data_IF_028159309758
#
_entry.id   IF_028159309758
#
_cell.length_a   1.000
_cell.length_b   1.000
_cell.length_c   1.000
_cell.angle_alpha   90.00
_cell.angle_beta   90.00
_cell.angle_gamma   90.00
#
_symmetry.space_group_name_H-M   'P 1'
#
loop_
_entity.id
_entity.type
_entity.pdbx_description
1 polymer ?
#
# COMPACT_ATOMS: atom_id res chain seq x y z
N UNK A 1 9.00 -6.83 -15.74
CA UNK A 1 8.06 -7.00 -17.01
C UNK A 1 6.58 -6.60 -15.76
N UNK A 2 6.12 -5.73 -16.64
CA UNK A 2 4.11 -5.49 -15.72
C UNK A 2 4.03 -6.93 -16.09
N UNK A 3 3.10 -7.21 -14.95
CA UNK A 3 2.32 -8.67 -15.54
C UNK A 3 1.28 -8.33 -16.28
N UNK A 4 0.86 -8.51 -17.50
CA UNK A 4 -0.04 -8.34 -17.85
C UNK A 4 -1.86 -9.16 -17.47
N UNK A 5 -2.88 -8.14 -17.17
CA UNK A 5 -3.99 -9.22 -16.36
C UNK A 5 -4.00 -7.98 -15.87
N UNK A 6 -5.86 -8.40 -15.67
CA UNK A 6 -7.37 -7.28 -15.09
C UNK A 6 -6.50 -7.66 -13.42
N UNK A 7 -6.94 -6.63 -12.90
CA UNK A 7 -7.42 -6.67 -11.39
C UNK A 7 -7.87 -8.29 -10.48
N UNK A 8 -8.73 -8.57 -10.86
CA UNK A 8 -9.44 -9.66 -10.64
C UNK A 8 -8.32 -10.94 -10.82
N UNK A 9 -7.81 -11.04 -12.34
CA UNK A 9 -7.22 -11.94 -12.39
C UNK A 9 -5.80 -12.27 -11.19
N UNK A 10 -5.08 -10.61 -11.21
CA UNK A 10 -4.10 -11.06 -9.81
C UNK A 10 -4.85 -11.25 -8.95
N UNK A 11 -6.18 -10.70 -8.34
CA UNK A 11 -6.16 -10.85 -6.65
C UNK A 11 -6.70 -12.80 -6.78
N UNK A 12 -6.89 -13.44 -7.94
CA UNK A 12 -7.68 -14.61 -7.84
C UNK A 12 -6.35 -15.34 -7.60
N UNK A 13 -4.97 -15.04 -7.88
CA UNK A 13 -3.55 -15.72 -7.72
C UNK A 13 -3.25 -15.22 -6.60
N UNK A 14 -3.72 -14.43 -5.43
CA UNK A 14 -2.88 -14.07 -4.18
C UNK A 14 -4.02 -13.95 -3.06
N UNK A 15 -4.91 -14.22 -3.63
CA UNK A 15 -6.18 -14.15 -2.21
C UNK A 15 -6.44 -15.71 -1.50
N UNK A 16 -5.78 -16.63 -2.60
CA UNK A 16 -5.81 -18.18 -1.57
C UNK A 16 -4.63 -18.00 -0.66
N UNK A 17 -3.69 -17.62 -0.82
CA UNK A 17 -2.39 -17.56 0.29
C UNK A 17 -2.77 -16.61 1.69
N UNK A 18 -3.27 -15.42 1.11
CA UNK A 18 -3.66 -14.54 2.10
C UNK A 18 -4.44 -14.83 2.74
N UNK A 19 -5.72 -15.33 2.59
CA UNK A 19 -6.83 -16.06 3.39
C UNK A 19 -6.32 -17.84 4.20
N UNK A 20 -5.22 -18.28 3.74
CA UNK A 20 -4.52 -18.73 4.52
C UNK A 20 -4.16 -19.12 5.66
N UNK A 21 -3.27 -17.63 5.32
CA UNK A 21 -2.24 -16.91 6.51
C UNK A 21 -3.28 -16.46 7.39
N UNK A 22 -4.45 -15.99 7.23
CA UNK A 22 -5.54 -14.95 7.94
C UNK A 22 -5.28 -15.20 9.85
N UNK A 23 -5.51 -16.63 9.91
CA UNK A 23 -5.73 -17.12 10.86
C UNK A 23 -4.12 -16.89 12.39
N UNK A 24 -3.36 -17.28 11.36
CA UNK A 24 -2.14 -17.41 11.81
C UNK A 24 -1.48 -15.87 12.23
N UNK A 25 -2.10 -14.65 10.96
CA UNK A 25 -1.22 -13.61 11.15
C UNK A 25 -2.39 -12.64 12.23
N UNK A 26 -3.32 -12.95 12.55
CA UNK A 26 -3.97 -12.92 13.82
C UNK A 26 -3.67 -13.55 15.01
N UNK A 27 -3.77 -14.80 15.29
CA UNK A 27 -3.37 -15.12 16.40
C UNK A 27 -1.94 -14.23 16.81
N UNK A 28 -0.90 -14.26 16.15
CA UNK A 28 0.35 -13.89 16.33
C UNK A 28 0.40 -12.38 16.66
N UNK A 29 -0.80 -11.62 16.10
CA UNK A 29 -0.41 -10.12 15.51
C UNK A 29 0.83 -9.75 15.07
N UNK A 30 1.15 -10.70 14.22
CA UNK A 30 2.10 -10.66 12.87
C UNK A 30 1.81 -9.57 11.96
N UNK A 31 2.97 -9.14 11.30
CA UNK A 31 2.97 -8.21 10.27
C UNK A 31 2.84 -9.31 8.99
N UNK A 32 2.02 -9.16 8.29
CA UNK A 32 1.67 -10.29 7.54
C UNK A 32 2.82 -10.41 6.03
N UNK A 33 4.21 -10.17 6.25
CA UNK A 33 5.23 -9.75 5.12
C UNK A 33 5.38 -10.89 3.93
N UNK A 34 4.99 -11.92 3.80
CA UNK A 34 4.62 -12.90 2.79
C UNK A 34 3.40 -12.57 1.83
N UNK A 35 1.89 -11.87 2.53
CA UNK A 35 0.99 -11.52 2.01
C UNK A 35 1.36 -10.17 1.36
N UNK A 36 2.01 -9.23 2.05
CA UNK A 36 2.44 -7.94 1.35
C UNK A 36 3.21 -8.00 0.07
N UNK A 37 3.89 -8.86 0.48
CA UNK A 37 5.06 -9.43 -0.62
C UNK A 37 4.24 -10.25 -2.13
N UNK A 38 3.35 -10.87 -1.71
CA UNK A 38 2.67 -11.48 -2.93
C UNK A 38 1.42 -10.61 -3.54
N UNK A 39 0.84 -9.41 -2.97
CA UNK A 39 0.63 -8.30 -3.42
C UNK A 39 1.54 -7.31 -4.50
N UNK A 40 2.98 -7.02 -3.89
CA UNK A 40 3.89 -6.35 -4.72
C UNK A 40 4.02 -7.06 -5.75
N UNK A 41 4.32 -8.99 -5.78
CA UNK A 41 5.09 -9.58 -7.18
C UNK A 41 3.69 -9.23 -8.02
N UNK A 42 2.20 -9.52 -7.59
CA UNK A 42 1.17 -9.35 -8.46
C UNK A 42 1.43 -7.33 -9.12
N UNK A 43 1.88 -6.70 -8.80
CA UNK A 43 1.84 -5.63 -8.93
C UNK A 43 0.57 -4.93 -8.21
N UNK A 44 -0.22 -5.13 -7.39
CA UNK A 44 -1.14 -4.61 -6.72
C UNK A 44 -1.09 -3.31 -5.82
N UNK A 45 -0.02 -3.49 -5.22
CA UNK A 45 0.63 -2.31 -4.48
C UNK A 45 0.74 -1.21 -5.66
N UNK A 46 1.53 -1.02 -6.53
CA UNK A 46 1.20 0.21 -7.36
C UNK A 46 -0.17 0.45 -8.42
N UNK A 47 -1.41 -0.36 -7.77
CA UNK A 47 -2.66 0.04 -8.34
C UNK A 47 -3.38 1.06 -9.46
N UNK A 48 -2.95 2.10 -8.34
CA UNK A 48 -3.41 3.40 -8.21
C UNK A 48 -2.79 3.92 -9.37
N UNK A 49 -1.23 3.72 -9.30
CA UNK A 49 -0.34 4.71 -9.97
C UNK A 49 -0.76 4.64 -11.76
N UNK A 50 0.08 5.62 -12.42
CA UNK A 50 -0.10 5.38 -13.97
C UNK A 50 1.15 4.35 -14.04
N UNK A 51 0.87 3.87 -15.38
CA UNK A 51 1.75 2.84 -16.19
C UNK A 51 3.36 3.37 -16.70
N UNK A 52 3.43 4.32 -17.02
CA UNK A 52 4.41 4.62 -16.96
C UNK A 52 6.06 4.31 -15.73
N UNK A 53 5.14 4.78 -14.29
CA UNK A 53 6.05 4.48 -13.36
C UNK A 53 6.03 3.15 -12.65
N UNK A 54 5.09 2.51 -13.35
CA UNK A 54 5.60 1.01 -13.08
C UNK A 54 3.95 0.41 -12.01
N UNK A 55 3.01 0.91 -12.50
CA UNK A 55 1.60 1.15 -11.80
C UNK A 55 0.96 0.36 -12.74
N UNK A 56 -0.69 0.17 -12.14
CA UNK A 56 -1.30 -0.50 -13.22
C UNK A 56 -2.58 0.75 -13.80
N UNK A 57 -2.36 1.84 -13.55
CA UNK A 57 -3.37 2.49 -14.08
C UNK A 57 -4.84 2.49 -13.31
N UNK A 58 -5.07 1.58 -12.40
CA UNK A 58 -6.53 1.17 -12.16
C UNK A 58 -7.52 2.68 -11.55
N UNK A 59 -8.66 3.06 -11.57
CA UNK A 59 -9.52 3.66 -10.72
C UNK A 59 -10.37 3.46 -9.53
N UNK A 60 -11.08 3.99 -8.89
CA UNK A 60 -11.84 4.13 -8.01
C UNK A 60 -12.70 2.74 -7.83
N UNK A 61 -13.13 2.36 -9.40
CA UNK A 61 -13.72 0.75 -9.40
C UNK A 61 -12.29 -0.58 -8.35
N UNK A 62 -11.68 -0.35 -10.11
CA UNK A 62 -10.42 -1.42 -8.94
C UNK A 62 -10.28 -1.42 -8.07
N UNK A 63 -9.60 -0.41 -7.53
CA UNK A 63 -9.18 0.15 -6.26
C UNK A 63 -10.22 -0.52 -5.39
N UNK A 64 -11.59 -0.27 -5.26
CA UNK A 64 -12.43 -0.69 -4.27
C UNK A 64 -13.03 -2.67 -4.50
N UNK A 65 -12.77 -2.75 -5.71
CA UNK A 65 -12.49 -4.50 -5.72
C UNK A 65 -11.54 -4.97 -5.24
N UNK A 66 -9.99 -4.53 -4.94
CA UNK A 66 -9.17 -4.97 -4.74
C UNK A 66 -9.40 -5.14 -3.35
N UNK A 67 -9.55 -3.54 -2.47
CA UNK A 67 -9.89 -3.55 -0.87
C UNK A 67 -10.72 -4.85 -0.75
N UNK A 68 -12.08 -4.75 -1.28
CA UNK A 68 -13.47 -5.95 -0.90
C UNK A 68 -12.50 -7.71 -1.11
N UNK A 69 -11.66 -7.52 -2.11
CA UNK A 69 -11.09 -8.98 -1.91
C UNK A 69 -10.35 -8.90 -0.86
N UNK A 70 -8.95 -8.32 -0.92
CA UNK A 70 -7.88 -8.91 0.28
C UNK A 70 -9.04 -8.94 1.52
N UNK A 71 -9.71 -7.72 1.76
CA UNK A 71 -10.39 -7.36 3.35
C UNK A 71 -11.59 -8.90 3.50
N UNK A 72 -11.73 -9.70 2.95
CA UNK A 72 -12.63 -10.86 2.66
C UNK A 72 -11.45 -11.66 2.85
N UNK A 73 -10.10 -11.97 2.69
CA UNK A 73 -9.48 -13.09 2.95
C UNK A 73 -8.56 -12.89 4.15
N UNK A 74 -8.37 -11.32 4.66
CA UNK A 74 -7.87 -11.36 5.50
C UNK A 74 -7.69 -9.52 5.92
N UNK A 75 -8.70 -9.19 7.50
CA UNK A 75 -8.49 -7.53 7.61
C UNK A 75 -7.26 -6.94 7.72
N UNK A 76 -6.29 -7.91 8.43
CA UNK A 76 -4.91 -7.54 8.67
C UNK A 76 -4.09 -7.12 7.52
N UNK A 77 -3.99 -7.82 6.94
CA UNK A 77 -3.48 -7.60 5.23
C UNK A 77 -4.30 -6.81 4.55
N UNK A 78 -5.23 -6.04 4.53
CA UNK A 78 -6.00 -5.82 3.85
C UNK A 78 -5.98 -3.88 4.47
N UNK A 79 -5.39 -4.19 5.95
CA UNK A 79 -5.13 -2.49 6.86
C UNK A 79 -3.85 -2.00 6.29
N UNK A 80 -2.77 -3.18 6.15
CA UNK A 80 -1.88 -2.57 5.61
C UNK A 80 -2.15 -2.25 3.76
N UNK A 81 -2.22 -2.97 2.98
CA UNK A 81 -2.48 -2.54 1.84
C UNK A 81 -3.22 -1.45 1.69
N UNK A 82 -4.74 -0.75 2.61
CA UNK A 82 -4.94 0.22 1.83
C UNK A 82 -4.36 1.51 2.79
N UNK A 83 -3.78 1.06 3.35
CA UNK A 83 -2.53 2.26 4.22
C UNK A 83 -1.35 2.45 3.20
N UNK A 84 -1.29 1.65 2.60
CA UNK A 84 -0.05 2.03 1.58
C UNK A 84 -1.07 2.66 0.06
N UNK A 85 -1.67 2.24 0.03
CA UNK A 85 -2.77 2.99 -1.58
C UNK A 85 -2.67 4.19 -1.50
N UNK A 86 -3.13 4.22 0.01
CA UNK A 86 -3.41 5.61 0.95
C UNK A 86 -2.52 6.77 0.44
N UNK A 87 -1.17 6.09 1.45
CA UNK A 87 -0.32 6.79 1.38
C UNK A 87 0.24 7.58 -0.30
N UNK A 88 -0.07 6.41 -1.62
CA UNK A 88 0.40 6.33 -2.32
C UNK A 88 -0.12 7.33 -3.27
N UNK A 89 -1.36 7.55 -2.81
CA UNK A 89 -2.15 8.31 -3.28
C UNK A 89 -2.06 9.70 -3.13
N UNK A 90 -1.95 10.04 -1.67
CA UNK A 90 -1.38 11.00 -1.14
C UNK A 90 0.00 11.62 -2.01
N UNK A 91 0.58 10.53 -1.89
CA UNK A 91 2.53 11.19 -2.68
C UNK A 91 2.21 11.12 -4.29
N UNK A 92 1.64 10.75 -4.94
CA UNK A 92 1.04 10.88 -5.89
C UNK A 92 0.50 12.24 -6.17
N UNK A 93 -0.36 12.70 -5.08
CA UNK A 93 -0.65 14.37 -5.81
C UNK A 93 0.15 15.35 -5.04
N UNK A 94 1.00 15.15 -4.30
CA UNK A 94 1.98 15.94 -4.00
C UNK A 94 2.80 16.75 -5.00
N UNK A 95 3.05 17.82 -5.44
CA UNK A 95 3.94 18.51 -6.30
C UNK A 95 5.41 17.69 -6.40
N UNK A 96 5.62 17.37 -7.28
CA UNK A 96 6.34 16.26 -8.19
C UNK A 96 7.84 17.40 -7.68
N UNK A 97 8.80 16.30 -6.84
CA UNK A 97 10.14 17.05 -6.93
C UNK A 97 11.30 16.15 -7.38
N UNK A 98 12.74 16.31 -7.31
CA UNK A 98 13.54 15.87 -7.84
C UNK A 98 13.47 14.43 -7.84
N UNK A 99 12.88 13.70 -6.78
CA UNK A 99 13.10 12.38 -6.28
C UNK A 99 11.42 11.65 -6.56
N UNK A 100 10.65 12.47 -6.75
CA UNK A 100 8.77 12.13 -6.94
C UNK A 100 8.58 10.61 -7.56
N UNK A 101 9.49 10.72 -8.71
CA UNK A 101 9.06 9.57 -9.49
C UNK A 101 9.65 8.38 -9.16
N UNK A 102 11.12 9.03 -8.08
CA UNK A 102 11.56 7.63 -7.76
C UNK A 102 11.04 6.67 -6.91
N UNK A 103 10.39 7.84 -5.83
CA UNK A 103 9.45 7.26 -5.26
C UNK A 103 8.27 6.73 -4.89
N UNK A 104 7.62 7.34 -6.05
CA UNK A 104 6.63 6.50 -6.52
C UNK A 104 6.59 5.04 -7.34
N UNK A 105 7.90 4.71 -8.08
CA UNK A 105 8.07 3.87 -8.88
C UNK A 105 8.72 2.38 -7.17
N UNK A 106 9.12 2.81 -6.30
CA UNK A 106 9.46 2.52 -5.32
C UNK A 106 8.12 1.57 -4.57
N UNK A 107 7.55 2.72 -4.35
CA UNK A 107 5.79 2.70 -3.87
C UNK A 107 5.14 1.39 -4.90
N UNK A 108 5.15 1.71 -6.33
CA UNK A 108 4.64 1.13 -6.90
C UNK A 108 4.86 -0.89 -7.09
N UNK A 109 6.29 -0.68 -6.86
CA UNK A 109 6.92 -1.98 -7.34
C UNK A 109 6.87 -2.74 -5.74
N UNK A 110 6.56 -2.03 -4.12
CA UNK A 110 7.25 -2.74 -3.11
C UNK A 110 8.09 -2.63 -2.41
N UNK A 111 9.41 -2.62 -3.35
CA UNK A 111 10.35 -1.60 -2.81
C UNK A 111 10.36 -0.93 -1.28
N UNK A 112 9.74 0.09 -1.17
CA UNK A 112 8.99 0.65 -0.14
C UNK A 112 7.93 0.67 -0.03
N UNK A 113 7.16 0.62 1.90
CA UNK A 113 5.87 0.68 1.79
C UNK A 113 5.32 2.38 2.53
N UNK A 114 4.48 2.83 2.28
CA UNK A 114 3.81 3.64 2.75
C UNK A 114 2.85 3.50 3.87
N UNK A 115 2.81 4.72 4.74
CA UNK A 115 1.76 4.76 5.23
C UNK A 115 1.46 6.00 5.67
N UNK A 116 0.38 6.51 6.25
CA UNK A 116 -0.17 7.81 6.94
C UNK A 116 -0.50 7.79 8.44
N UNK A 117 0.13 8.62 8.76
CA UNK A 117 0.07 8.84 10.53
C UNK A 117 -0.82 10.08 10.93
N UNK A 118 -2.06 9.14 10.44
CA UNK A 118 -3.36 10.31 10.45
C UNK A 118 -3.71 10.45 12.31
N UNK A 119 -3.35 9.74 13.25
CA UNK A 119 -3.35 9.97 14.92
C UNK A 119 -2.39 9.59 15.33
N UNK A 120 -2.19 11.43 16.02
CA UNK A 120 -0.91 11.15 16.55
C UNK A 120 -1.96 11.70 18.29
N UNK A 121 -0.77 11.09 19.27
CA UNK A 121 -0.35 11.84 20.92
C UNK A 121 -1.04 13.49 20.72
N UNK A 122 -2.02 14.39 20.87
CA UNK A 122 -2.40 15.24 21.06
C UNK A 122 -3.04 16.23 19.72
N UNK A 123 -3.18 15.22 18.49
CA UNK A 123 -3.81 15.64 17.50
C UNK A 123 -5.63 15.42 17.52
N UNK A 124 -5.64 14.60 18.44
CA UNK A 124 -7.26 13.95 18.66
C UNK A 124 -7.76 13.36 17.43
N UNK A 125 -6.49 12.77 16.73
CA UNK A 125 -7.42 12.50 15.52
C UNK A 125 -8.11 13.06 14.46
N UNK A 126 -7.00 14.42 14.29
CA UNK A 126 -7.81 15.45 13.36
C UNK A 126 -6.10 15.92 12.16
N UNK A 127 -6.37 14.43 11.30
CA UNK A 127 -5.38 14.37 9.83
C UNK A 127 -5.46 16.09 9.54
N UNK A 128 -6.20 17.05 9.86
CA UNK A 128 -5.80 18.90 9.16
C UNK A 128 -5.06 19.46 10.40
N UNK A 129 -4.86 19.20 11.33
CA UNK A 129 -4.06 19.77 12.43
C UNK A 129 -2.94 18.65 12.72
N UNK A 130 -1.63 18.40 12.02
CA UNK A 130 -0.47 17.59 12.59
C UNK A 130 0.65 18.05 13.71
N UNK A 131 0.80 17.80 14.44
CA UNK A 131 1.53 17.54 15.50
C UNK A 131 2.69 17.54 15.46
N UNK A 132 3.14 16.41 14.83
CA UNK A 132 4.60 16.17 14.61
C UNK A 132 5.36 17.03 13.73
N UNK A 133 6.37 17.43 13.92
CA UNK A 133 7.51 18.48 13.02
C UNK A 133 8.40 17.77 12.32
N UNK A 134 8.49 17.50 11.31
CA UNK A 134 9.74 16.71 10.67
C UNK A 134 11.02 17.15 11.25
N UNK A 135 11.76 16.27 11.78
CA UNK A 135 13.30 16.67 12.21
C UNK A 135 14.14 16.61 11.25
N UNK A 136 15.34 17.29 11.12
CA UNK A 136 16.20 16.95 10.10
C UNK A 136 17.11 15.19 10.29
N UNK A 137 17.01 14.65 9.46
CA UNK A 137 17.54 13.15 9.61
C UNK A 137 19.01 13.23 10.40
N UNK A 138 18.94 12.65 11.51
CA UNK A 138 20.35 11.94 12.07
C UNK A 138 21.08 11.53 11.07
N UNK A 139 22.49 11.44 11.89
CA UNK A 139 23.61 10.72 11.08
C UNK A 139 23.11 9.30 10.87
N UNK A 140 23.49 8.60 9.80
CA UNK A 140 22.96 7.40 10.04
C UNK A 140 23.97 6.35 10.64
N UNK A 141 22.99 5.72 11.36
CA UNK A 141 23.55 4.38 12.34
C UNK A 141 24.08 3.80 11.41
#
# INVERSE_FOLDING_TARGET
>A
MPTSGTVQERLDKVLPSIRSAAALVDEQAAFPVEQVQALADSGLLGLILPTDIGGMGGGPSELVEALMGVAGACGTTSMVYLMHLAATAVTAAAPPGDDGDALLADLATGAQLGTLAFSEKGSRSHFWAPVPKPSAPGPAR
#
